data_IF_215185603123
#
_entry.id   IF_215185603123
#
_cell.length_a   1.000
_cell.length_b   1.000
_cell.length_c   1.000
_cell.angle_alpha   90.00
_cell.angle_beta   90.00
_cell.angle_gamma   90.00
#
_symmetry.space_group_name_H-M   'P 1'
#
loop_
_entity.id
_entity.type
_entity.pdbx_description
1 polymer ?
#
# COMPACT_ATOMS: atom_id res chain seq x y z
N UNK A 1 19.88 -27.66 -14.58
CA UNK A 1 20.60 -26.29 -14.12
C UNK A 1 19.35 -25.05 -13.88
N UNK A 2 20.50 -24.55 -12.85
CA UNK A 2 19.58 -23.59 -12.11
C UNK A 2 19.63 -22.24 -13.09
N UNK A 3 17.91 -22.10 -13.05
CA UNK A 3 17.77 -21.10 -14.02
C UNK A 3 17.57 -19.74 -13.23
N UNK A 4 18.40 -18.83 -13.89
CA UNK A 4 17.73 -17.27 -13.15
C UNK A 4 16.56 -16.44 -13.66
N UNK A 5 15.79 -15.67 -12.88
CA UNK A 5 14.47 -15.45 -13.23
C UNK A 5 14.96 -14.13 -12.64
N UNK A 6 14.57 -12.85 -13.50
CA UNK A 6 14.69 -11.63 -12.99
C UNK A 6 13.15 -11.03 -13.02
N UNK A 7 12.87 -10.05 -12.31
CA UNK A 7 11.34 -9.42 -12.32
C UNK A 7 11.66 -8.20 -11.79
N UNK A 8 12.22 -7.67 -12.95
CA UNK A 8 12.50 -5.64 -12.75
C UNK A 8 11.34 -4.94 -13.94
N UNK A 9 10.54 -4.29 -13.86
CA UNK A 9 9.97 -3.32 -12.82
C UNK A 9 9.34 -4.47 -11.71
N UNK A 10 9.18 -4.42 -10.88
CA UNK A 10 8.36 -5.02 -9.63
C UNK A 10 7.23 -4.15 -9.99
N UNK A 11 6.08 -4.17 -10.02
CA UNK A 11 5.17 -3.50 -10.15
C UNK A 11 3.64 -3.76 -9.20
N UNK A 12 2.85 -2.19 -8.78
CA UNK A 12 1.84 -2.67 -7.47
C UNK A 12 2.82 -2.44 -6.90
N UNK A 13 3.73 -1.78 -6.44
CA UNK A 13 4.31 -1.79 -5.06
C UNK A 13 4.53 -0.03 -5.30
N UNK A 14 4.81 0.77 -3.91
CA UNK A 14 6.02 2.32 -4.00
C UNK A 14 7.42 1.84 -4.40
N UNK A 15 7.63 2.79 -5.16
CA UNK A 15 9.11 2.82 -5.08
C UNK A 15 9.36 1.67 -6.89
N UNK A 16 10.68 1.68 -6.23
CA UNK A 16 11.58 1.00 -7.26
C UNK A 16 12.04 -0.16 -6.83
N UNK A 17 11.56 -1.65 -6.97
CA UNK A 17 12.03 -3.17 -6.46
C UNK A 17 12.69 -3.63 -7.84
N UNK A 18 13.45 -4.32 -7.94
CA UNK A 18 13.89 -5.68 -8.58
C UNK A 18 14.40 -6.57 -7.54
N UNK A 19 13.58 -8.11 -7.95
CA UNK A 19 14.11 -8.90 -7.77
C UNK A 19 14.60 -10.26 -8.82
N UNK A 20 15.54 -11.13 -8.32
CA UNK A 20 16.18 -11.89 -8.91
C UNK A 20 15.90 -13.18 -8.28
N UNK A 21 16.01 -14.13 -8.15
CA UNK A 21 15.58 -15.79 -8.22
C UNK A 21 15.83 -16.75 -9.10
N UNK A 22 17.20 -17.77 -7.91
CA UNK A 22 17.29 -19.01 -8.87
C UNK A 22 16.64 -20.03 -8.46
N UNK A 23 16.15 -20.21 -9.38
CA UNK A 23 15.12 -21.28 -9.53
C UNK A 23 15.53 -23.16 -10.53
N UNK A 24 15.34 -24.01 -8.96
CA UNK A 24 15.97 -25.39 -9.41
C UNK A 24 14.69 -26.14 -8.82
N UNK A 25 14.59 -27.05 -10.19
CA UNK A 25 13.70 -28.20 -9.70
C UNK A 25 12.33 -27.45 -9.31
N UNK A 26 11.69 -26.53 -10.22
CA UNK A 26 10.60 -25.89 -9.77
C UNK A 26 10.63 -24.85 -8.52
N UNK A 27 11.69 -24.96 -7.51
CA UNK A 27 11.65 -24.50 -6.82
C UNK A 27 12.82 -23.04 -6.78
N UNK A 28 12.72 -22.27 -5.77
CA UNK A 28 13.28 -21.08 -5.44
C UNK A 28 14.42 -21.69 -4.81
N UNK A 29 15.57 -21.44 -5.00
CA UNK A 29 16.97 -22.12 -4.50
C UNK A 29 17.31 -20.57 -3.75
N UNK A 30 17.29 -19.87 -4.69
CA UNK A 30 17.83 -18.32 -4.24
C UNK A 30 17.05 -17.13 -4.70
N UNK A 31 17.24 -16.17 -3.52
CA UNK A 31 16.75 -15.26 -3.80
C UNK A 31 17.56 -13.48 -3.42
N UNK A 32 17.46 -12.64 -4.33
CA UNK A 32 17.80 -11.07 -4.06
C UNK A 32 17.25 -10.42 -4.19
N UNK A 33 16.77 -9.51 -3.35
CA UNK A 33 15.82 -8.23 -3.30
C UNK A 33 17.14 -6.78 -3.62
N UNK A 34 16.81 -6.41 -4.04
CA UNK A 34 17.49 -4.98 -4.57
C UNK A 34 16.98 -3.73 -4.41
N UNK A 35 16.67 -2.55 -3.74
CA UNK A 35 16.21 -1.20 -4.08
C UNK A 35 16.79 -0.64 -4.93
N UNK A 36 16.15 0.03 -6.26
CA UNK A 36 16.84 0.60 -7.35
C UNK A 36 16.31 1.98 -7.06
N UNK A 37 16.26 2.62 -5.49
CA UNK A 37 16.35 4.00 -5.64
C UNK A 37 16.96 4.45 -4.44
N UNK A 38 17.34 5.81 -4.53
CA UNK A 38 17.90 6.57 -2.95
C UNK A 38 17.73 8.04 -3.19
N UNK A 39 17.10 9.04 -2.46
CA UNK A 39 17.18 10.35 -2.80
C UNK A 39 17.79 11.21 -0.98
N UNK A 40 18.05 10.49 -0.07
CA UNK A 40 19.46 10.84 1.11
C UNK A 40 18.44 12.08 1.64
N UNK A 41 17.02 11.78 2.37
CA UNK A 41 16.39 12.59 3.17
C UNK A 41 17.23 12.56 3.94
N UNK A 42 18.10 11.72 5.07
CA UNK A 42 18.91 11.95 5.94
C UNK A 42 19.92 12.98 5.56
N UNK A 43 20.15 12.99 4.57
CA UNK A 43 21.76 14.12 4.39
C UNK A 43 21.08 15.18 4.23
N UNK A 44 19.58 15.56 3.58
CA UNK A 44 18.80 16.86 3.09
C UNK A 44 18.50 17.52 4.88
N UNK A 45 18.69 16.44 5.77
CA UNK A 45 18.12 16.79 6.98
C UNK A 45 19.50 17.84 7.73
N UNK A 46 20.20 17.29 7.49
CA UNK A 46 21.60 18.15 8.10
C UNK A 46 21.56 19.54 8.13
N UNK A 47 21.80 20.26 9.69
CA UNK A 47 20.98 21.72 9.33
C UNK A 47 20.51 22.09 9.21
N UNK A 48 19.23 21.22 9.08
CA UNK A 48 17.80 22.06 8.88
C UNK A 48 17.78 22.38 10.40
N UNK A 49 16.25 23.24 10.48
CA UNK A 49 16.07 23.26 12.22
C UNK A 49 14.90 22.26 12.68
N UNK A 50 14.91 21.64 13.38
CA UNK A 50 14.21 20.46 14.21
C UNK A 50 12.69 20.81 13.74
N UNK A 51 12.35 21.86 13.58
CA UNK A 51 10.89 22.16 13.64
C UNK A 51 10.20 21.84 12.33
N UNK A 52 11.18 21.91 11.11
CA UNK A 52 11.06 21.87 9.86
C UNK A 52 10.73 20.31 9.16
N UNK A 53 11.94 19.63 10.06
CA UNK A 53 12.49 18.58 10.01
C UNK A 53 10.90 17.26 9.26
N UNK A 54 9.85 17.52 10.02
CA UNK A 54 8.40 16.83 9.59
C UNK A 54 7.93 17.06 8.26
N UNK A 55 8.35 18.62 7.82
CA UNK A 55 8.07 18.81 6.36
C UNK A 55 8.45 17.96 5.48
N UNK A 56 10.36 17.81 5.40
CA UNK A 56 11.32 17.00 4.92
C UNK A 56 10.63 15.61 4.63
N UNK A 57 11.04 14.73 6.21
CA UNK A 57 10.33 13.26 5.99
C UNK A 57 9.41 13.19 5.59
N UNK A 58 7.83 13.36 5.71
CA UNK A 58 6.63 13.18 5.29
C UNK A 58 7.17 13.21 3.60
N UNK A 59 7.84 13.11 3.00
CA UNK A 59 8.22 13.10 1.26
C UNK A 59 9.23 12.19 1.12
N UNK A 60 8.95 11.30 2.54
CA UNK A 60 10.02 9.79 2.40
C UNK A 60 9.21 8.75 1.14
N UNK A 61 7.88 8.76 1.79
CA UNK A 61 6.73 8.23 1.26
C UNK A 61 5.53 8.65 0.64
N UNK A 62 5.34 8.93 -0.26
CA UNK A 62 4.07 9.61 -0.83
C UNK A 62 2.30 8.39 -0.46
N UNK A 63 2.54 7.05 -0.21
CA UNK A 63 2.13 6.12 0.42
C UNK A 63 1.62 5.94 1.87
N UNK A 64 2.82 6.40 2.44
CA UNK A 64 2.77 5.91 3.90
C UNK A 64 2.70 7.52 4.40
N UNK A 65 2.50 8.48 3.69
CA UNK A 65 3.34 9.98 3.88
C UNK A 65 3.57 10.36 5.99
N UNK A 66 1.87 9.80 5.97
CA UNK A 66 1.74 10.49 7.39
C UNK A 66 2.73 10.41 8.67
N UNK A 67 3.20 8.83 8.56
CA UNK A 67 3.68 8.41 9.58
C UNK A 67 4.85 8.56 10.00
N UNK A 68 6.03 9.25 8.53
CA UNK A 68 6.71 9.88 8.31
C UNK A 68 7.19 11.02 9.14
N UNK A 69 5.89 12.16 8.89
CA UNK A 69 5.63 13.97 10.04
C UNK A 69 5.32 13.05 11.07
N UNK A 70 4.90 12.44 11.89
CA UNK A 70 4.31 12.31 12.82
C UNK A 70 5.72 10.95 13.56
N UNK A 71 6.03 10.43 13.24
CA UNK A 71 7.81 10.17 13.87
C UNK A 71 8.58 11.13 14.06
N UNK A 72 8.54 12.01 13.06
CA UNK A 72 9.40 13.72 12.91
C UNK A 72 9.20 14.60 14.31
N UNK A 73 7.95 14.13 14.17
CA UNK A 73 7.34 15.59 15.46
C UNK A 73 7.82 14.77 16.70
N UNK A 74 7.39 13.37 16.90
CA UNK A 74 7.79 12.37 18.40
C UNK A 74 8.91 12.59 18.78
N UNK A 75 9.86 12.52 17.84
CA UNK A 75 11.43 12.48 17.94
C UNK A 75 12.62 13.62 18.58
N UNK A 76 11.68 14.76 17.85
CA UNK A 76 11.94 15.90 17.38
C UNK A 76 11.40 16.52 19.65
N UNK A 77 10.11 16.12 19.50
CA UNK A 77 9.29 16.60 21.32
C UNK A 77 10.51 15.55 22.24
N UNK A 78 10.43 14.58 21.89
CA UNK A 78 11.44 13.68 22.57
C UNK A 78 12.67 14.40 22.97
N UNK A 79 14.01 14.75 22.25
CA UNK A 79 15.09 15.18 22.03
C UNK A 79 15.12 16.31 22.81
N UNK A 80 13.91 17.61 22.85
CA UNK A 80 13.64 18.90 23.73
C UNK A 80 13.07 18.40 25.01
N UNK A 81 12.38 17.42 25.24
CA UNK A 81 11.77 16.82 26.49
C UNK A 81 10.08 17.36 26.24
N UNK A 82 9.64 17.48 25.53
CA UNK A 82 8.18 18.62 25.16
C UNK A 82 7.24 17.13 25.97
N UNK A 83 6.12 17.90 26.35
CA UNK A 83 4.90 17.32 26.48
C UNK A 83 4.17 17.83 25.68
N UNK A 84 2.66 17.15 24.76
CA UNK A 84 1.87 17.37 24.33
C UNK A 84 0.23 17.44 25.08
N UNK A 85 -0.27 18.30 24.47
CA UNK A 85 -1.56 18.34 25.31
C UNK A 85 -2.46 17.13 24.62
N UNK A 86 -2.94 16.85 25.52
CA UNK A 86 -3.83 15.23 24.89
C UNK A 86 -4.68 15.44 24.28
N UNK A 87 -5.30 16.39 23.59
CA UNK A 87 -5.93 17.23 22.38
C UNK A 87 -5.06 16.67 21.01
N UNK A 88 -3.81 17.11 21.30
CA UNK A 88 -3.41 17.06 20.12
C UNK A 88 -2.44 15.48 19.96
N UNK A 89 -2.63 14.55 21.23
CA UNK A 89 -2.21 13.39 20.94
C UNK A 89 -3.41 12.28 20.58
N UNK A 90 -4.65 12.77 20.75
CA UNK A 90 -6.02 12.34 20.30
C UNK A 90 -5.82 12.50 18.67
N UNK A 91 -5.74 13.98 18.32
CA UNK A 91 -5.92 14.21 16.59
C UNK A 91 -4.64 13.29 15.79
N UNK A 92 -3.65 13.22 16.53
CA UNK A 92 -2.31 12.62 15.89
C UNK A 92 -2.65 10.81 15.44
N UNK A 93 -3.50 10.41 16.95
CA UNK A 93 -3.62 9.21 16.83
C UNK A 93 -5.09 9.27 15.98
N UNK A 94 -6.39 9.77 15.43
CA UNK A 94 -7.26 10.02 14.54
C UNK A 94 -6.43 9.85 13.31
N UNK A 95 -5.50 10.85 12.61
CA UNK A 95 -5.04 10.93 11.65
C UNK A 95 -4.43 9.62 11.34
N UNK A 96 -2.94 9.06 12.26
CA UNK A 96 -2.89 7.89 11.74
C UNK A 96 -3.22 7.05 11.44
N UNK A 97 -4.86 6.46 12.28
CA UNK A 97 -5.42 5.54 12.29
C UNK A 97 -6.44 5.71 10.80
N UNK A 98 -7.00 7.26 10.28
CA UNK A 98 -7.54 7.28 9.05
C UNK A 98 -6.09 6.76 7.66
N UNK A 99 -4.95 7.05 8.14
CA UNK A 99 -4.29 7.08 7.17
C UNK A 99 -4.21 5.31 7.21
N UNK A 100 -3.75 4.17 8.19
CA UNK A 100 -3.68 3.11 8.28
C UNK A 100 -5.15 2.36 7.30
N UNK A 101 -6.25 2.66 7.59
CA UNK A 101 -7.41 2.51 6.87
C UNK A 101 -7.31 2.73 5.49
N UNK A 102 -6.39 3.89 5.17
CA UNK A 102 -6.86 4.19 3.81
C UNK A 102 -5.75 3.15 2.98
N UNK A 103 -4.88 3.16 3.10
CA UNK A 103 -3.44 3.04 3.21
C UNK A 103 -3.54 0.84 2.87
N UNK A 104 -4.62 0.70 3.87
CA UNK A 104 -4.66 -1.15 3.99
C UNK A 104 -6.10 -1.23 2.61
N UNK A 105 -6.85 -0.39 2.61
CA UNK A 105 -8.02 -0.59 1.22
C UNK A 105 -7.19 -0.49 0.35
N UNK A 106 -6.53 0.70 0.10
CA UNK A 106 -5.84 0.91 -1.24
C UNK A 106 -4.55 -0.29 -1.47
N UNK A 107 -4.07 -0.98 -0.62
CA UNK A 107 -2.95 -2.06 -0.73
C UNK A 107 -3.81 -3.63 -0.72
N UNK A 108 -4.92 -3.66 -0.25
CA UNK A 108 -6.23 -4.81 -1.16
C UNK A 108 -6.22 -4.48 -2.23
N UNK A 109 -6.72 -3.42 -2.23
CA UNK A 109 -7.62 -3.88 -3.94
C UNK A 109 -7.05 -3.63 -5.20
N UNK A 110 -6.41 -2.43 -4.86
CA UNK A 110 -5.41 -1.53 -6.27
C UNK A 110 -3.97 -2.18 -6.37
N UNK A 111 -2.96 -3.03 -5.03
CA UNK A 111 -1.72 -3.27 -4.94
C UNK A 111 -2.06 -4.82 -5.18
N UNK A 112 -2.69 -5.70 -4.40
CA UNK A 112 -2.53 -6.86 -4.08
C UNK A 112 -3.95 -7.78 -4.75
N UNK A 113 -4.95 -7.40 -4.57
CA UNK A 113 -5.95 -8.28 -5.43
C UNK A 113 -5.90 -9.00 -6.52
N UNK A 114 -5.06 -8.23 -8.08
CA UNK A 114 -5.25 -9.00 -9.30
C UNK A 114 -4.21 -9.93 -9.36
N UNK A 115 -3.41 -10.00 -7.92
CA UNK A 115 -3.03 -11.64 -7.59
C UNK A 115 -3.28 -13.09 -7.62
N UNK A 116 -4.96 -12.31 -7.04
CA UNK A 116 -5.87 -13.74 -6.72
C UNK A 116 -7.25 -13.25 -7.37
N UNK A 117 -7.42 -12.21 -8.51
CA UNK A 117 -8.49 -12.29 -8.90
C UNK A 117 -8.52 -11.65 -10.45
N UNK A 118 -8.77 -12.91 -11.09
CA UNK A 118 -8.81 -13.27 -12.58
C UNK A 118 -9.98 -12.24 -12.76
N UNK A 119 -9.42 -10.66 -13.44
CA UNK A 119 -10.65 -9.56 -14.13
C UNK A 119 -11.02 -10.49 -15.77
N UNK A 120 -10.10 -10.82 -16.21
CA UNK A 120 -10.68 -11.54 -17.77
C UNK A 120 -11.84 -12.37 -16.67
N UNK A 121 -11.95 -13.11 -16.19
CA UNK A 121 -13.12 -14.24 -16.02
C UNK A 121 -13.85 -13.48 -15.80
N UNK A 122 -14.39 -12.51 -15.00
CA UNK A 122 -15.63 -11.51 -14.34
C UNK A 122 -16.31 -11.81 -15.78
N UNK A 123 -16.11 -11.50 -16.95
CA UNK A 123 -16.57 -11.93 -17.90
C UNK A 123 -17.66 -12.82 -18.62
N UNK A 124 -17.32 -14.22 -17.55
CA UNK A 124 -17.45 -15.50 -17.73
C UNK A 124 -19.05 -15.31 -16.52
N UNK A 125 -18.64 -14.59 -15.79
CA UNK A 125 -19.58 -14.66 -14.61
C UNK A 125 -21.29 -14.10 -14.90
N UNK A 126 -22.67 -15.14 -13.59
CA UNK A 126 -23.65 -14.97 -13.99
C UNK A 126 -23.85 -13.78 -13.08
N UNK A 127 -24.11 -12.43 -13.10
CA UNK A 127 -24.43 -11.50 -12.15
C UNK A 127 -25.57 -12.15 -11.09
N UNK A 128 -26.55 -13.04 -11.44
CA UNK A 128 -27.60 -13.31 -10.52
C UNK A 128 -26.99 -14.22 -8.98
N UNK A 129 -26.08 -14.91 -9.79
CA UNK A 129 -25.53 -16.04 -9.12
C UNK A 129 -23.92 -15.05 -7.81
N UNK A 130 -23.13 -14.03 -8.75
CA UNK A 130 -22.63 -13.69 -7.80
C UNK A 130 -23.67 -12.10 -6.85
N UNK A 131 -24.37 -11.99 -6.85
CA UNK A 131 -25.44 -11.39 -6.57
C UNK A 131 -25.51 -12.38 -4.64
N UNK A 132 -26.22 -13.34 -5.43
CA UNK A 132 -26.50 -14.22 -4.33
C UNK A 132 -25.21 -14.82 -3.62
N UNK A 133 -23.98 -15.27 -4.12
CA UNK A 133 -22.38 -14.97 -3.33
C UNK A 133 -22.14 -14.14 -2.38
N UNK A 134 -22.01 -12.77 -2.93
CA UNK A 134 -22.20 -11.88 -2.21
C UNK A 134 -22.85 -11.17 -0.94
N UNK A 135 -24.20 -11.40 -1.05
CA UNK A 135 -25.29 -11.45 -0.26
C UNK A 135 -24.72 -12.43 1.11
N UNK A 136 -24.41 -13.61 0.36
CA UNK A 136 -24.39 -14.53 1.79
C UNK A 136 -22.71 -13.93 2.35
N UNK A 137 -22.03 -13.24 1.82
CA UNK A 137 -20.73 -12.77 2.72
C UNK A 137 -21.22 -11.45 3.39
N UNK A 138 -21.99 -10.85 2.88
CA UNK A 138 -21.91 -9.53 3.61
C UNK A 138 -23.58 -8.81 3.68
N UNK A 139 -23.76 -8.42 4.37
CA UNK A 139 -25.21 -7.52 4.27
C UNK A 139 -24.78 -6.23 3.66
N UNK A 140 -23.21 -5.72 2.96
CA UNK A 140 -23.29 -4.68 2.05
C UNK A 140 -24.65 -4.23 0.98
N UNK A 141 -24.67 -3.40 0.96
CA UNK A 141 -26.21 -2.92 0.05
C UNK A 141 -25.48 -2.78 -1.69
N UNK A 142 -24.26 -2.82 -1.81
CA UNK A 142 -23.73 -2.95 -3.08
C UNK A 142 -24.19 -4.64 -3.98
N UNK A 143 -24.97 -5.35 -3.25
CA UNK A 143 -24.79 -6.89 -3.74
C UNK A 143 -25.91 -6.97 -4.57
N UNK A 144 -26.22 -5.74 -5.34
CA UNK A 144 -27.62 -6.03 -6.09
C UNK A 144 -27.08 -6.45 -7.54
N UNK A 145 -27.80 -7.32 -8.17
CA UNK A 145 -27.39 -8.34 -9.90
C UNK A 145 -27.76 -6.92 -10.83
N UNK A 146 -28.31 -6.18 -10.69
CA UNK A 146 -27.87 -5.20 -11.56
C UNK A 146 -26.82 -4.21 -11.52
N UNK A 147 -25.88 -4.04 -10.40
CA UNK A 147 -24.96 -3.59 -9.90
C UNK A 147 -23.45 -4.41 -10.51
N UNK A 148 -23.65 -5.74 -10.49
CA UNK A 148 -22.74 -6.46 -11.27
C UNK A 148 -22.92 -6.71 -12.71
N UNK A 149 -24.08 -6.76 -12.89
CA UNK A 149 -24.80 -6.67 -14.69
C UNK A 149 -23.88 -5.23 -15.42
N UNK A 150 -23.94 -4.22 -14.56
CA UNK A 150 -23.12 -2.63 -15.03
C UNK A 150 -21.50 -2.80 -14.82
N UNK A 151 -21.06 -3.14 -13.93
CA UNK A 151 -19.83 -3.67 -14.02
C UNK A 151 -19.24 -4.93 -14.71
N UNK A 152 -20.00 -5.45 -15.13
CA UNK A 152 -19.62 -6.30 -15.77
C UNK A 152 -19.56 -5.95 -17.55
N UNK A 153 -20.78 -5.38 -17.56
CA UNK A 153 -21.28 -4.64 -18.90
C UNK A 153 -19.69 -3.61 -19.09
N UNK A 154 -19.65 -2.80 -18.32
CA UNK A 154 -18.34 -1.68 -18.24
C UNK A 154 -17.09 -1.77 -18.73
N UNK A 155 -16.48 -3.20 -17.94
CA UNK A 155 -15.56 -3.91 -17.69
C UNK A 155 -15.30 -4.39 -19.32
N UNK A 156 -16.22 -5.03 -20.06
CA UNK A 156 -17.02 -5.65 -21.55
C UNK A 156 -16.14 -4.66 -22.71
N UNK A 157 -17.09 -3.07 -22.09
CA UNK A 157 -16.67 -2.00 -23.13
C UNK A 157 -15.17 -1.53 -23.58
#
# INVERSE_FOLDING_TARGET
MAQRITVDPLTRIEGHLRIDAEVKDGKISKAWSSGQMWRGIEVILQGRDPRDAWLFTQRICGVCTTVHALASVRTVENALGLEIPINAQYIRNMVIALHTLHDHIVHFYALSALDWVDVVSALKADPVKTAALASSLSNWPGNGVKRFAAVKAKIKA
#
